data_IF_480536140103
#
_entry.id   IF_480536140103
#
_cell.length_a   1.000
_cell.length_b   1.000
_cell.length_c   1.000
_cell.angle_alpha   90.00
_cell.angle_beta   90.00
_cell.angle_gamma   90.00
#
_symmetry.space_group_name_H-M   'P 1'
#
loop_
_entity.id
_entity.type
_entity.pdbx_description
1 polymer ?
#
# COMPACT_ATOMS: atom_id res chain seq x y z
N UNK A 1 3.81 -12.61 -4.96
CA UNK A 1 4.78 -13.92 -5.07
C UNK A 1 5.87 -13.86 -5.95
N UNK A 2 5.67 -13.61 -6.85
CA UNK A 2 7.06 -13.76 -7.66
C UNK A 2 7.95 -13.16 -7.22
N UNK A 3 7.98 -11.68 -6.28
CA UNK A 3 8.57 -10.32 -5.91
C UNK A 3 9.31 -11.30 -4.81
N UNK A 4 9.04 -12.02 -4.02
CA UNK A 4 9.23 -12.57 -2.58
C UNK A 4 10.32 -13.61 -2.77
N UNK A 5 9.63 -14.61 -3.78
CA UNK A 5 10.48 -15.94 -4.32
C UNK A 5 11.79 -15.21 -5.40
N UNK A 6 11.82 -14.92 -6.28
CA UNK A 6 12.27 -14.38 -7.48
C UNK A 6 13.28 -13.27 -7.27
N UNK A 7 12.25 -12.05 -6.76
CA UNK A 7 13.11 -10.50 -6.23
C UNK A 7 13.67 -10.37 -5.44
N UNK A 8 13.95 -11.18 -4.70
CA UNK A 8 14.22 -11.27 -3.18
C UNK A 8 14.03 -10.28 -2.39
N UNK A 9 12.65 -9.50 -2.16
CA UNK A 9 12.37 -8.93 -1.52
C UNK A 9 12.23 -9.36 -0.34
N UNK A 10 12.13 -8.76 0.72
CA UNK A 10 11.66 -9.08 2.18
C UNK A 10 10.31 -8.87 2.85
N UNK A 11 9.96 -7.63 2.41
CA UNK A 11 8.99 -7.16 2.81
C UNK A 11 8.53 -5.90 2.00
N UNK A 12 6.98 -6.18 1.75
CA UNK A 12 6.12 -5.38 0.64
C UNK A 12 5.27 -4.84 1.45
N UNK A 13 4.78 -3.89 1.32
CA UNK A 13 3.75 -2.90 1.66
C UNK A 13 2.56 -3.02 0.84
N UNK A 14 0.95 -3.66 0.96
CA UNK A 14 -0.20 -3.29 0.17
C UNK A 14 -0.97 -2.12 0.70
N UNK A 15 -0.97 -0.85 -0.38
CA UNK A 15 -1.75 0.33 0.43
C UNK A 15 -2.88 -0.08 -0.23
N UNK A 16 -4.05 0.49 0.25
CA UNK A 16 -5.34 0.37 -0.22
C UNK A 16 -5.84 1.67 0.50
N UNK A 17 -7.43 2.32 -0.04
CA UNK A 17 -8.26 3.76 0.14
C UNK A 17 -8.95 3.57 1.37
N UNK A 18 -9.05 2.24 1.88
CA UNK A 18 -10.24 2.21 2.56
C UNK A 18 -10.03 0.70 3.45
N UNK A 19 -10.63 0.56 5.08
CA UNK A 19 -10.64 -0.61 5.80
C UNK A 19 -11.10 -2.05 4.95
N UNK A 20 -12.49 -1.23 4.13
CA UNK A 20 -13.21 -2.76 3.29
C UNK A 20 -12.02 -3.47 2.08
N UNK A 21 -11.58 -2.32 1.36
CA UNK A 21 -10.79 -3.12 0.39
C UNK A 21 -9.47 -3.30 1.03
N UNK A 22 -8.75 -3.08 2.15
CA UNK A 22 -7.98 -4.04 3.09
C UNK A 22 -8.23 -5.29 4.01
N UNK A 23 -9.41 -5.33 4.02
CA UNK A 23 -10.05 -6.84 4.52
C UNK A 23 -10.46 -7.91 3.21
N UNK A 24 -10.96 -6.90 2.01
CA UNK A 24 -11.02 -7.92 0.94
C UNK A 24 -9.83 -8.32 0.32
N UNK A 25 -8.87 -7.16 0.41
CA UNK A 25 -7.26 -8.00 -0.15
C UNK A 25 -6.08 -8.66 0.91
N UNK A 26 -6.55 -9.14 2.40
CA UNK A 26 -6.12 -9.77 3.22
C UNK A 26 -6.76 -11.14 2.53
N UNK A 27 -8.12 -11.09 2.06
CA UNK A 27 -8.51 -12.62 2.08
C UNK A 27 -8.23 -13.39 0.88
N UNK A 28 -7.66 -12.10 -0.17
CA UNK A 28 -7.24 -12.31 -1.49
C UNK A 28 -5.79 -13.16 -1.25
N UNK A 29 -5.16 -12.33 -0.52
CA UNK A 29 -3.85 -12.84 -0.39
C UNK A 29 -3.48 -14.45 0.44
N UNK A 30 -4.67 -14.56 1.35
CA UNK A 30 -4.45 -15.50 2.38
C UNK A 30 -5.12 -16.89 1.51
N UNK A 31 -6.20 -17.00 0.12
CA UNK A 31 -7.05 -17.95 -0.61
C UNK A 31 -5.72 -18.11 -2.11
N UNK A 32 -4.76 -17.06 -2.10
CA UNK A 32 -3.90 -17.07 -3.29
C UNK A 32 -3.05 -18.37 -3.19
N UNK A 33 -3.35 -19.26 -4.37
CA UNK A 33 -2.55 -20.40 -4.60
C UNK A 33 -1.32 -20.25 -5.63
N UNK A 34 -0.55 -19.98 -5.49
CA UNK A 34 0.31 -19.83 -6.08
C UNK A 34 0.84 -21.25 -7.58
N UNK A 35 1.27 -21.42 -8.79
CA UNK A 35 0.96 -22.34 -9.79
C UNK A 35 2.15 -23.03 -9.67
N UNK A 36 3.16 -22.92 -8.96
CA UNK A 36 4.47 -23.60 -8.98
C UNK A 36 4.79 -24.33 -7.58
N UNK A 37 3.98 -23.82 -6.54
CA UNK A 37 3.49 -24.30 -4.92
C UNK A 37 2.30 -24.97 -4.78
N UNK A 38 2.35 -25.94 -3.93
CA UNK A 38 1.09 -26.98 -3.51
C UNK A 38 0.60 -26.22 -2.22
N UNK A 39 1.29 -25.02 -1.61
CA UNK A 39 0.74 -24.27 -0.92
C UNK A 39 -0.08 -23.58 -0.92
N UNK A 40 -0.41 -23.36 -0.26
CA UNK A 40 -1.13 -21.19 0.19
C UNK A 40 -0.24 -20.15 0.29
N UNK A 41 -0.72 -19.21 -0.54
CA UNK A 41 0.37 -17.89 -0.08
C UNK A 41 0.95 -17.78 1.39
N UNK A 42 -0.34 -17.64 2.07
CA UNK A 42 -0.52 -17.82 3.81
C UNK A 42 0.64 -18.71 4.45
N UNK A 43 0.64 -19.41 3.59
CA UNK A 43 1.52 -21.18 4.35
C UNK A 43 3.13 -20.88 3.69
N UNK A 44 3.43 -19.97 3.05
CA UNK A 44 4.53 -19.82 2.13
C UNK A 44 5.25 -18.82 3.18
N UNK A 45 3.98 -17.47 2.96
CA UNK A 45 4.84 -16.07 3.50
C UNK A 45 3.58 -15.69 4.71
N UNK A 46 4.26 -14.72 5.64
CA UNK A 46 3.62 -13.84 6.60
C UNK A 46 2.51 -12.80 6.02
N UNK A 47 1.10 -12.77 5.80
CA UNK A 47 0.20 -11.71 5.81
C UNK A 47 -0.50 -11.05 7.04
N UNK A 48 -0.33 -10.21 6.67
CA UNK A 48 -0.96 -9.26 7.71
C UNK A 48 -1.67 -8.02 7.31
N UNK A 49 -2.80 -7.92 7.95
CA UNK A 49 -3.55 -6.53 7.49
C UNK A 49 -3.02 -5.72 9.34
N UNK A 50 -2.67 -4.68 8.76
CA UNK A 50 -2.02 -3.84 10.18
C UNK A 50 -3.43 -2.82 10.66
N UNK A 51 -3.81 -3.23 11.86
CA UNK A 51 -4.79 -2.73 13.31
C UNK A 51 -4.57 -1.80 13.92
N UNK A 52 -2.85 -1.86 14.36
CA UNK A 52 -2.39 -1.29 15.01
C UNK A 52 -1.39 -0.14 14.85
N UNK A 53 -0.43 0.30 15.72
CA UNK A 53 0.50 1.28 15.06
C UNK A 53 1.77 0.36 15.34
N UNK A 54 1.63 -0.85 15.12
CA UNK A 54 2.83 -1.70 15.62
C UNK A 54 2.51 -2.68 14.18
N UNK A 55 3.82 -2.75 13.40
CA UNK A 55 4.08 -3.62 12.37
C UNK A 55 5.24 -4.81 13.35
N UNK A 56 4.69 -6.09 12.70
CA UNK A 56 5.51 -6.99 13.11
C UNK A 56 6.73 -7.71 12.38
N UNK A 57 8.22 -7.91 12.68
CA UNK A 57 9.00 -7.62 12.07
C UNK A 57 9.32 -9.17 11.31
N UNK A 58 8.49 -10.21 11.49
CA UNK A 58 8.02 -11.18 10.60
C UNK A 58 7.35 -11.50 9.83
N UNK A 59 6.59 -10.58 9.59
CA UNK A 59 5.65 -10.54 7.92
C UNK A 59 6.36 -9.89 7.03
N UNK A 60 6.10 -10.92 5.83
CA UNK A 60 6.64 -10.46 4.11
C UNK A 60 5.77 -9.29 3.92
N UNK A 61 4.28 -10.01 3.92
CA UNK A 61 3.44 -8.68 3.44
C UNK A 61 2.41 -8.04 4.39
N UNK A 62 2.69 -6.74 4.07
CA UNK A 62 1.82 -5.76 5.01
C UNK A 62 0.66 -4.94 4.32
N UNK A 63 -0.65 -5.07 4.80
CA UNK A 63 -1.58 -4.68 3.71
C UNK A 63 -2.12 -3.43 5.04
N UNK A 64 -2.44 -2.32 4.61
CA UNK A 64 -3.28 -1.48 5.14
C UNK A 64 -3.29 -0.33 4.80
N UNK A 65 -4.80 0.88 5.64
CA UNK A 65 -5.54 1.86 4.77
C UNK A 65 -3.69 3.03 4.96
N UNK A 66 -3.61 3.87 4.17
CA UNK A 66 -2.60 4.71 4.28
C UNK A 66 -2.75 5.43 5.45
N UNK A 67 -4.47 6.09 5.69
CA UNK A 67 -4.09 6.72 7.35
C UNK A 67 -3.51 6.14 8.13
N UNK A 68 -3.60 4.69 8.18
CA UNK A 68 -2.77 3.86 9.37
C UNK A 68 -1.59 3.96 9.27
N UNK A 69 -1.00 3.85 7.88
CA UNK A 69 0.53 4.14 7.71
C UNK A 69 0.68 5.09 8.39
N UNK A 70 0.28 6.16 7.95
CA UNK A 70 0.57 7.82 7.88
C UNK A 70 0.64 7.98 9.63
N UNK A 71 -0.76 7.32 9.99
CA UNK A 71 -0.44 7.50 11.93
C UNK A 71 0.73 6.60 12.23
N UNK A 72 0.89 5.55 11.48
CA UNK A 72 1.79 4.45 12.52
C UNK A 72 3.66 5.68 12.03
N UNK A 73 3.75 6.08 11.01
CA UNK A 73 4.64 6.82 10.79
C UNK A 73 4.82 8.19 11.76
N UNK A 74 4.03 8.49 12.04
CA UNK A 74 3.77 9.98 12.91
C UNK A 74 4.03 9.11 14.78
N UNK A 75 3.69 7.98 14.92
CA UNK A 75 3.31 7.45 16.25
C UNK A 75 2.29 8.14 16.86
N UNK A 76 1.29 8.42 16.00
CA UNK A 76 -0.23 8.44 16.62
C UNK A 76 -0.95 7.40 16.37
N UNK A 77 -2.03 7.21 17.40
CA UNK A 77 -3.19 6.53 17.21
C UNK A 77 -4.50 6.87 16.78
N UNK A 78 -4.85 6.14 15.66
CA UNK A 78 -5.73 6.44 14.49
C UNK A 78 -7.10 5.09 15.05
N UNK A 79 -8.50 6.06 15.08
CA UNK A 79 -9.70 5.61 15.47
C UNK A 79 -9.96 4.79 13.90
N UNK A 80 -10.28 3.61 14.00
CA UNK A 80 -11.08 2.77 13.09
C UNK A 80 -11.80 3.08 12.13
N UNK A 81 -12.81 3.75 12.96
CA UNK A 81 -13.99 4.75 12.09
C UNK A 81 -13.45 5.91 10.75
N UNK A 82 -12.04 6.20 10.98
CA UNK A 82 -10.90 6.77 10.16
C UNK A 82 -11.23 6.27 8.49
N UNK A 83 -10.72 4.90 9.38
CA UNK A 83 -10.50 4.11 7.95
C UNK A 83 -11.50 3.82 6.99
N UNK A 84 -12.90 3.59 7.59
CA UNK A 84 -13.70 3.69 6.65
C UNK A 84 -13.83 4.49 5.95
N UNK A 85 -13.96 5.93 5.42
CA UNK A 85 -13.53 6.66 4.96
C UNK A 85 -12.64 7.04 3.86
N UNK A 86 -12.94 7.39 2.26
CA UNK A 86 -11.59 7.02 1.63
C UNK A 86 -10.85 8.37 1.92
N UNK A 87 -9.48 8.38 1.98
CA UNK A 87 -8.36 9.48 2.30
C UNK A 87 -9.11 10.60 1.74
N UNK A 88 -9.07 10.82 0.66
CA UNK A 88 -9.51 11.79 -0.25
C UNK A 88 -10.70 13.02 0.45
N UNK A 89 -11.25 12.31 0.89
CA UNK A 89 -12.72 12.95 1.69
C UNK A 89 -12.53 13.37 3.05
N UNK A 90 -11.16 13.09 3.79
CA UNK A 90 -11.31 13.06 5.20
C UNK A 90 -9.66 14.30 5.07
N UNK A 91 -9.09 14.33 4.28
CA UNK A 91 -8.29 15.32 3.98
C UNK A 91 -8.55 16.72 3.72
N UNK A 92 -9.89 16.57 3.09
CA UNK A 92 -10.92 17.64 2.61
C UNK A 92 -11.67 18.35 4.05
N UNK A 93 -11.59 17.50 4.75
CA UNK A 93 -12.67 17.88 6.44
C UNK A 93 -11.53 19.00 7.57
N UNK A 94 -10.60 17.74 7.65
CA UNK A 94 -9.78 19.03 8.52
C UNK A 94 -8.05 19.28 7.88
N UNK A 95 -7.44 18.92 6.83
CA UNK A 95 -6.40 19.65 7.11
C UNK A 95 -6.06 21.12 6.52
N UNK A 96 -5.85 21.65 6.99
CA UNK A 96 -4.58 22.92 6.65
C UNK A 96 -4.15 22.55 7.20
N UNK A 97 -2.69 22.05 5.60
CA UNK A 97 -1.46 22.06 5.43
C UNK A 97 -0.71 20.29 5.79
N UNK A 98 -0.07 19.34 5.01
CA UNK A 98 0.29 18.12 5.76
C UNK A 98 1.20 18.35 6.61
N UNK A 99 0.86 18.06 7.51
CA UNK A 99 2.67 17.86 8.40
C UNK A 99 3.56 16.90 7.67
N UNK A 100 4.49 17.32 7.62
CA UNK A 100 5.28 16.69 6.61
C UNK A 100 6.20 15.35 8.10
N UNK A 101 5.92 13.97 7.08
CA UNK A 101 6.22 12.65 7.92
C UNK A 101 8.15 12.84 8.23
N UNK A 102 8.40 12.86 9.98
CA UNK A 102 9.59 13.20 10.37
C UNK A 102 10.74 11.34 10.25
N UNK A 103 11.77 11.42 10.39
CA UNK A 103 12.36 10.02 10.15
C UNK A 103 12.04 9.60 11.53
N UNK A 104 11.53 8.43 11.20
CA UNK A 104 10.93 7.08 12.59
C UNK A 104 11.93 5.93 12.78
N UNK A 105 12.67 5.76 14.01
CA UNK A 105 13.58 5.01 13.82
C UNK A 105 13.07 3.64 13.85
N UNK A 106 11.74 3.59 14.31
CA UNK A 106 11.53 2.12 14.37
C UNK A 106 11.00 1.70 13.17
N UNK A 107 10.66 2.68 12.25
CA UNK A 107 10.20 2.03 10.92
C UNK A 107 11.14 2.96 9.62
N UNK A 108 12.17 2.38 9.16
CA UNK A 108 13.37 3.56 8.74
C UNK A 108 13.00 3.52 7.63
N UNK A 109 13.45 4.27 6.97
CA UNK A 109 13.04 4.64 5.11
C UNK A 109 13.60 3.24 4.35
N UNK A 110 13.97 2.43 4.44
CA UNK A 110 14.67 1.25 4.06
C UNK A 110 13.37 -0.22 4.74
N UNK A 111 12.76 0.28 5.54
CA UNK A 111 11.84 -0.85 6.13
C UNK A 111 11.40 -2.10 5.23
N UNK A 112 10.55 -0.97 3.57
CA UNK A 112 10.04 -1.88 2.82
C UNK A 112 10.86 -1.63 1.40
N UNK A 113 10.90 -3.07 0.58
CA UNK A 113 11.44 -3.05 -0.06
C UNK A 113 10.51 -2.60 -1.05
N UNK A 114 9.46 -2.97 -1.66
CA UNK A 114 8.19 -2.22 -1.99
C UNK A 114 7.33 -2.00 -1.64
N UNK A 115 6.25 -1.08 -2.20
CA UNK A 115 4.84 -0.22 -2.07
C UNK A 115 4.31 -0.55 -3.28
N UNK A 116 2.97 -1.38 -3.21
CA UNK A 116 1.82 -1.61 -3.91
C UNK A 116 1.00 -0.83 -3.74
N UNK A 117 0.00 0.15 -4.42
CA UNK A 117 -0.37 1.05 -4.25
C UNK A 117 -2.11 0.79 -5.00
N UNK A 118 -2.84 0.39 -4.29
CA UNK A 118 -4.10 -0.11 -5.31
C UNK A 118 -4.93 1.62 -5.06
N UNK A 119 -5.78 1.32 -6.48
CA UNK A 119 -6.53 2.92 -6.94
C UNK A 119 -5.91 3.91 -7.02
N UNK A 120 -4.45 3.95 -7.33
CA UNK A 120 -3.30 4.78 -6.68
C UNK A 120 -3.54 6.21 -7.49
N UNK A 121 -4.04 6.52 -8.47
CA UNK A 121 -4.92 7.73 -8.95
C UNK A 121 -5.30 8.37 -8.33
N UNK A 122 -5.96 8.09 -7.21
CA UNK A 122 -6.52 8.81 -5.80
C UNK A 122 -5.58 8.92 -4.96
N UNK A 123 -4.29 8.31 -4.94
CA UNK A 123 -3.26 8.22 -3.54
C UNK A 123 -2.53 9.09 -3.77
N UNK A 124 -2.21 9.63 -4.82
CA UNK A 124 -0.14 10.16 -5.03
C UNK A 124 -0.33 11.80 -4.98
N UNK A 125 -1.39 12.22 -4.66
CA UNK A 125 -1.24 13.90 -4.27
C UNK A 125 -1.70 13.91 -2.10
N UNK A 126 -1.22 15.17 -2.11
CA UNK A 126 -1.01 15.93 -0.22
C UNK A 126 -0.43 14.72 0.17
N UNK A 127 -0.64 14.39 1.70
CA UNK A 127 -0.49 13.67 2.46
C UNK A 127 0.31 11.99 2.04
N UNK A 128 -0.59 11.67 1.13
CA UNK A 128 -0.11 10.18 0.50
C UNK A 128 1.28 10.30 -0.27
N UNK A 129 1.80 11.14 -1.33
CA UNK A 129 3.12 11.24 -1.47
C UNK A 129 3.87 11.19 -0.47
N UNK A 130 3.81 11.88 0.84
CA UNK A 130 4.91 11.90 1.84
C UNK A 130 4.93 10.62 2.04
N UNK A 131 3.94 9.55 2.25
CA UNK A 131 4.17 8.01 3.14
C UNK A 131 4.73 7.51 1.91
N UNK A 132 4.52 7.59 0.72
CA UNK A 132 5.40 7.20 0.12
C UNK A 132 6.71 7.65 -0.55
N UNK A 133 6.79 8.55 -0.65
CA UNK A 133 8.19 9.27 -0.66
C UNK A 133 9.12 8.91 0.64
N UNK A 134 8.52 8.75 1.69
CA UNK A 134 9.22 8.22 2.95
C UNK A 134 9.99 7.18 2.71
N UNK A 135 9.63 6.25 2.60
CA UNK A 135 10.22 4.76 1.82
C UNK A 135 10.95 4.95 0.69
N UNK A 136 12.46 4.22 1.22
CA UNK A 136 13.39 3.90 -0.03
C UNK A 136 13.21 2.61 -0.83
N UNK A 137 11.99 2.37 -1.07
CA UNK A 137 11.45 1.13 -1.77
C UNK A 137 10.81 1.90 -3.35
N UNK A 138 10.79 0.46 -4.15
CA UNK A 138 9.85 0.11 -5.18
C UNK A 138 8.35 0.76 -5.19
N UNK A 139 8.16 1.36 -6.25
CA UNK A 139 6.54 1.87 -6.22
C UNK A 139 6.03 1.05 -7.16
N UNK A 140 4.95 -0.07 -7.14
CA UNK A 140 4.09 0.20 -8.06
C UNK A 140 2.61 0.35 -7.62
N UNK A 141 1.90 1.24 -8.61
CA UNK A 141 0.43 1.90 -8.79
C UNK A 141 -0.04 0.75 -9.63
N UNK A 142 -1.30 0.68 -9.12
CA UNK A 142 -2.29 -0.21 -9.86
C UNK A 142 -3.33 0.81 -9.81
N UNK A 143 -4.33 1.22 -10.82
CA UNK A 143 -5.53 1.57 -11.05
C UNK A 143 -6.08 1.53 -12.64
N UNK A 144 -7.50 1.51 -12.34
CA UNK A 144 -8.55 1.38 -13.19
C UNK A 144 -8.60 2.82 -14.68
N UNK A 145 -8.40 3.46 -14.15
CA UNK A 145 -8.44 5.13 -14.33
C UNK A 145 -7.30 5.91 -14.50
N UNK A 146 -6.45 6.09 -14.86
CA UNK A 146 -5.03 6.48 -14.39
C UNK A 146 -5.39 7.76 -15.61
N UNK A 147 -4.94 8.92 -14.88
CA UNK A 147 -5.19 10.45 -15.20
C UNK A 147 -3.54 11.16 -15.71
N UNK A 148 -3.49 11.91 -16.26
CA UNK A 148 -2.19 12.60 -16.47
C UNK A 148 -1.23 13.20 -15.66
N UNK A 149 -1.61 13.16 -14.29
CA UNK A 149 -0.91 12.87 -12.93
C UNK A 149 -0.50 11.96 -12.78
N UNK A 150 -1.35 10.75 -12.65
CA UNK A 150 -0.78 9.62 -12.41
C UNK A 150 0.58 8.94 -13.27
N UNK A 151 0.38 9.46 -14.82
CA UNK A 151 1.61 9.20 -15.66
C UNK A 151 2.89 10.00 -15.27
N UNK A 152 2.32 10.94 -15.12
CA UNK A 152 3.58 12.23 -14.32
C UNK A 152 4.33 11.74 -13.35
N UNK A 153 3.56 11.36 -12.38
CA UNK A 153 3.86 10.80 -11.02
C UNK A 153 4.91 9.15 -10.78
N UNK A 154 4.50 8.72 -11.90
CA UNK A 154 5.32 7.38 -12.53
C UNK A 154 6.06 7.57 -13.65
N UNK A 155 6.72 8.71 -14.17
CA UNK A 155 7.52 9.73 -15.20
C UNK A 155 6.86 8.78 -16.58
N UNK A 156 5.92 8.42 -16.49
CA UNK A 156 5.22 7.52 -17.88
C UNK A 156 5.70 6.05 -17.83
N UNK A 157 6.49 5.80 -17.25
CA UNK A 157 6.39 4.62 -16.90
C UNK A 157 5.48 3.20 -16.66
N UNK A 158 4.60 2.92 -17.66
CA UNK A 158 3.73 1.96 -17.74
C UNK A 158 4.15 0.35 -18.17
N UNK A 159 3.77 -0.45 -16.97
CA UNK A 159 4.81 -1.95 -17.05
C UNK A 159 3.65 -2.94 -17.67
N UNK A 160 2.12 -2.37 -17.67
CA UNK A 160 1.31 -3.28 -18.12
C UNK A 160 0.22 -2.50 -18.04
N UNK A 161 -0.84 -2.72 -19.06
CA UNK A 161 -2.27 -2.13 -19.40
C UNK A 161 -2.99 -3.31 -20.23
N UNK A 162 -4.27 -3.69 -19.69
CA UNK A 162 -5.10 -3.90 -19.81
C UNK A 162 -6.33 -3.11 -20.45
N UNK A 163 -6.28 -2.66 -21.63
CA UNK A 163 -7.43 -1.95 -22.18
C UNK A 163 -8.95 -2.52 -22.47
N UNK A 164 -9.67 -1.97 -22.11
CA UNK A 164 -11.16 -2.49 -21.90
C UNK A 164 -11.89 -3.43 -23.91
N UNK A 165 -10.94 -2.72 -24.53
CA UNK A 165 -10.95 -3.54 -26.32
C UNK A 165 -10.71 -4.79 -26.11
N UNK A 166 -9.58 -4.80 -25.39
CA UNK A 166 -9.23 -6.32 -25.16
C UNK A 166 -10.03 -6.95 -23.97
N UNK A 167 -10.96 -6.68 -23.16
CA UNK A 167 -11.50 -7.71 -22.19
C UNK A 167 -12.77 -7.94 -22.51
N UNK A 168 -13.47 -7.77 -24.09
CA UNK A 168 -14.60 -8.25 -24.89
C UNK A 168 -14.88 -9.31 -25.12
#
# INVERSE_FOLDING_TARGET
YRLLKYGKMKRILFLVDTKGLGEQAEREFLAYMPNDDPRSFSQIYGVRRLKSSYIPNDIQICICTIQRMYSILKGETLDEKAEETPFAEYVTAESKAPKEVVYNAKYPPEFFDCIIVDECHRSIYNVWSQVLTYFDAFIVGLTATPDNRTFAFFNENIVSEYPREQAI
#
